data_IF_522709512702
#
_entry.id   IF_522709512702
#
_cell.length_a   1.000
_cell.length_b   1.000
_cell.length_c   1.000
_cell.angle_alpha   90.00
_cell.angle_beta   90.00
_cell.angle_gamma   90.00
#
_symmetry.space_group_name_H-M   'P 1'
#
loop_
_entity.id
_entity.type
_entity.pdbx_description
1 polymer ?
#
# COMPACT_ATOMS: atom_id res chain seq x y z
N UNK A 1 7.77 4.62 -9.09
CA UNK A 1 7.71 5.77 -8.23
C UNK A 1 6.81 5.48 -6.67
N UNK A 2 7.23 5.31 -5.85
CA UNK A 2 7.15 4.71 -4.55
C UNK A 2 6.25 5.53 -3.82
N UNK A 3 5.73 4.69 -3.08
CA UNK A 3 4.44 5.41 -2.44
C UNK A 3 4.78 6.20 -1.30
N UNK A 4 4.12 6.88 -0.63
CA UNK A 4 4.19 8.23 0.04
C UNK A 4 3.99 7.67 1.31
N UNK A 5 5.45 7.71 2.22
CA UNK A 5 5.47 6.89 3.15
C UNK A 5 6.27 5.58 3.66
N UNK A 6 7.01 5.09 2.30
CA UNK A 6 7.59 3.92 1.92
C UNK A 6 8.44 3.63 1.65
N UNK A 7 9.42 4.80 2.56
CA UNK A 7 10.80 5.05 2.56
C UNK A 7 12.03 4.08 3.21
N UNK A 8 12.75 3.72 2.39
CA UNK A 8 13.46 2.21 3.01
C UNK A 8 14.92 3.10 2.78
N UNK A 9 16.03 2.31 3.39
CA UNK A 9 17.43 2.27 3.84
C UNK A 9 17.85 0.53 3.68
N UNK A 10 18.70 0.86 2.96
CA UNK A 10 19.91 -0.65 3.30
C UNK A 10 21.51 -0.23 2.78
N UNK A 11 21.86 -1.65 3.53
CA UNK A 11 23.52 -1.16 3.01
C UNK A 11 24.35 -1.77 1.69
N UNK A 12 23.21 -2.14 1.28
CA UNK A 12 23.43 -2.72 -0.28
C UNK A 12 22.12 -2.49 -1.29
N UNK A 13 21.73 -2.71 -2.34
CA UNK A 13 20.46 -2.30 -3.02
C UNK A 13 19.56 -3.77 -3.02
N UNK A 14 20.20 -5.09 -2.65
CA UNK A 14 19.01 -5.91 -2.65
C UNK A 14 18.15 -5.95 -1.37
N UNK A 15 18.77 -5.23 -0.30
CA UNK A 15 18.49 -5.12 1.41
C UNK A 15 17.61 -3.61 0.71
N UNK A 16 17.97 -2.80 0.52
CA UNK A 16 17.04 -1.81 -0.04
C UNK A 16 15.79 -1.73 -0.65
N UNK A 17 15.76 -2.69 -1.54
CA UNK A 17 14.42 -3.83 -2.14
C UNK A 17 13.77 -4.06 -1.91
N UNK A 18 14.28 -5.11 -1.10
CA UNK A 18 13.36 -5.91 0.48
C UNK A 18 12.51 -5.10 1.04
N UNK A 19 13.19 -4.39 1.91
CA UNK A 19 13.12 -3.01 2.73
C UNK A 19 11.95 -2.32 2.48
N UNK A 20 12.03 -2.08 1.11
CA UNK A 20 11.07 -1.03 -0.34
C UNK A 20 9.85 -1.55 -0.02
N UNK A 21 9.76 -3.14 -0.25
CA UNK A 21 8.50 -4.22 -0.76
C UNK A 21 7.67 -4.20 0.49
N UNK A 22 8.27 -4.34 1.83
CA UNK A 22 7.87 -4.63 3.01
C UNK A 22 6.89 -3.32 3.71
N UNK A 23 7.73 -1.98 3.38
CA UNK A 23 7.11 -0.75 3.82
C UNK A 23 5.98 -0.62 2.56
N UNK A 24 5.80 -1.15 1.23
CA UNK A 24 4.71 -0.70 0.98
C UNK A 24 4.02 -1.38 1.21
N UNK A 25 3.95 -2.88 1.15
CA UNK A 25 3.21 -3.70 2.11
C UNK A 25 2.28 -3.07 3.30
N UNK A 26 3.15 -2.52 4.57
CA UNK A 26 3.06 -2.65 5.35
C UNK A 26 2.04 -1.12 5.01
N UNK A 27 2.21 0.04 4.44
CA UNK A 27 1.90 1.40 4.19
C UNK A 27 0.47 1.14 3.29
N UNK A 28 0.24 0.21 2.70
CA UNK A 28 -1.18 -0.21 1.88
C UNK A 28 -2.03 -1.28 3.13
N UNK A 29 -1.83 -1.67 3.87
CA UNK A 29 -2.01 -2.49 5.18
C UNK A 29 -3.00 -1.46 6.08
N UNK A 30 -1.64 -0.26 6.49
CA UNK A 30 -2.19 0.97 7.44
C UNK A 30 -3.40 1.41 6.61
N UNK A 31 -3.29 2.01 5.86
CA UNK A 31 -4.18 2.88 4.59
C UNK A 31 -5.76 1.99 4.72
N UNK A 32 -5.47 0.54 4.47
CA UNK A 32 -6.68 -0.25 4.07
C UNK A 32 -7.35 -0.13 5.54
N UNK A 33 -7.18 -0.79 6.48
CA UNK A 33 -7.47 -0.28 7.95
C UNK A 33 -7.99 1.01 8.37
N UNK A 34 -7.41 2.21 7.75
CA UNK A 34 -7.69 3.50 8.19
C UNK A 34 -8.84 3.89 7.44
N UNK A 35 -8.89 3.47 5.89
CA UNK A 35 -10.25 3.22 5.74
C UNK A 35 -11.16 2.78 6.12
N UNK A 36 -11.25 1.44 6.10
CA UNK A 36 -12.74 0.82 6.57
C UNK A 36 -12.49 1.03 7.84
N UNK A 37 -12.11 1.74 9.19
CA UNK A 37 -12.49 2.51 9.97
C UNK A 37 -13.12 3.81 9.78
N UNK A 38 -13.17 4.57 8.95
CA UNK A 38 -13.04 5.82 8.32
C UNK A 38 -14.98 5.96 7.48
N UNK A 39 -14.47 5.00 6.86
CA UNK A 39 -16.00 4.44 5.59
C UNK A 39 -17.20 3.43 6.80
N UNK A 40 -17.19 3.17 7.97
CA UNK A 40 -17.52 2.66 8.42
C UNK A 40 -19.08 3.86 8.72
N UNK A 41 -20.42 2.84 8.56
CA UNK A 41 -21.63 3.45 8.73
C UNK A 41 -21.25 4.84 7.66
N UNK A 42 -20.64 5.01 6.62
CA UNK A 42 -21.27 5.71 5.44
C UNK A 42 -21.69 4.47 4.34
N UNK A 43 -22.78 5.06 3.38
CA UNK A 43 -22.67 4.70 2.54
C UNK A 43 -22.11 5.09 1.15
N UNK A 44 -21.47 3.51 0.81
CA UNK A 44 -20.35 3.42 -0.18
C UNK A 44 -20.45 2.74 -1.25
N UNK A 45 -20.67 3.18 -2.54
CA UNK A 45 -20.37 2.93 -3.93
C UNK A 45 -19.10 1.62 -3.78
N UNK A 46 -19.19 0.58 -4.23
CA UNK A 46 -18.20 -0.65 -4.73
C UNK A 46 -17.73 -0.92 -5.54
N UNK A 47 -17.29 -0.28 -6.59
CA UNK A 47 -17.32 -0.91 -8.36
C UNK A 47 -15.98 -2.12 -8.55
N UNK A 48 -16.50 -3.24 -9.12
CA UNK A 48 -15.40 -3.97 -9.33
C UNK A 48 -14.40 -3.54 -10.62
N UNK A 49 -13.35 -3.38 -10.42
CA UNK A 49 -11.82 -2.77 -11.03
C UNK A 49 -11.24 -3.98 -11.61
N UNK A 50 -11.55 -3.77 -13.53
CA UNK A 50 -10.80 -5.14 -13.72
C UNK A 50 -9.23 -4.87 -14.24
N UNK A 51 -8.52 -5.22 -13.91
CA UNK A 51 -7.13 -5.40 -14.18
C UNK A 51 -6.54 -6.22 -15.22
N UNK A 52 -6.21 -5.67 -16.63
CA UNK A 52 -5.68 -6.24 -17.21
C UNK A 52 -4.16 -5.94 -17.16
N UNK A 53 -3.77 -7.09 -17.27
CA UNK A 53 -2.25 -7.61 -17.91
C UNK A 53 -1.93 -7.85 -19.07
N UNK A 54 -0.97 -6.96 -19.63
CA UNK A 54 -0.22 -7.15 -20.75
C UNK A 54 0.57 -8.11 -20.91
#
# INVERSE_FOLDING_TARGET
MCIPGANTQGDTLDEARVNLEEAIELVLEANRFLTEELLQDQDVIREPIFLSVA
#
